data_IF_032024730954
#
_entry.id   IF_032024730954
#
_cell.length_a   1.000
_cell.length_b   1.000
_cell.length_c   1.000
_cell.angle_alpha   90.00
_cell.angle_beta   90.00
_cell.angle_gamma   90.00
#
_symmetry.space_group_name_H-M   'P 1'
#
loop_
_entity.id
_entity.type
_entity.pdbx_description
1 polymer ?
#
# COMPACT_ATOMS: atom_id res chain seq x y z
N UNK A 1 -9.74 24.35 6.41
CA UNK A 1 -7.87 23.76 6.65
C UNK A 1 -8.32 22.22 5.52
N UNK A 2 -7.48 22.16 4.23
CA UNK A 2 -7.74 20.97 3.60
C UNK A 2 -6.54 19.90 3.56
N UNK A 3 -7.03 18.75 3.84
CA UNK A 3 -6.00 17.67 4.29
C UNK A 3 -6.56 16.66 3.52
N UNK A 4 -5.07 16.42 2.53
CA UNK A 4 -5.05 14.83 1.75
C UNK A 4 -4.41 13.95 2.29
N UNK A 5 -5.43 12.91 2.35
CA UNK A 5 -5.71 11.72 3.36
C UNK A 5 -5.09 10.66 2.14
N UNK A 6 -3.90 9.90 2.53
CA UNK A 6 -3.60 8.82 1.26
C UNK A 6 -3.61 7.62 2.39
N UNK A 7 -3.00 6.42 1.74
CA UNK A 7 -2.80 5.44 2.42
C UNK A 7 -2.06 3.90 1.52
N UNK A 8 -1.30 3.17 2.34
CA UNK A 8 -0.91 2.08 1.29
C UNK A 8 -0.43 2.17 -0.03
N UNK A 9 0.44 2.71 -0.20
CA UNK A 9 1.51 3.33 -1.55
C UNK A 9 1.82 2.09 -2.03
N UNK A 10 2.91 1.43 -1.12
CA UNK A 10 3.84 0.49 -1.46
C UNK A 10 4.29 0.16 -3.09
N UNK A 11 5.20 1.76 -2.90
CA UNK A 11 6.37 2.15 -3.50
C UNK A 11 6.11 2.24 -4.96
N UNK A 12 4.62 2.33 -5.19
CA UNK A 12 4.27 2.83 -6.55
C UNK A 12 4.17 4.21 -6.64
N UNK A 13 4.99 4.86 -7.25
CA UNK A 13 5.43 6.14 -7.40
C UNK A 13 4.67 6.99 -8.22
N UNK A 14 4.42 6.09 -9.48
CA UNK A 14 3.27 6.50 -10.35
C UNK A 14 1.98 7.04 -10.05
N UNK A 15 1.48 6.01 -8.72
CA UNK A 15 0.30 6.07 -8.46
C UNK A 15 0.37 7.48 -7.55
N UNK A 16 1.39 7.93 -6.88
CA UNK A 16 1.25 8.59 -6.28
C UNK A 16 1.99 10.23 -6.53
N UNK A 17 2.67 10.06 -7.84
CA UNK A 17 2.39 10.92 -8.78
C UNK A 17 0.65 11.53 -9.36
N UNK A 18 -0.12 10.99 -9.73
CA UNK A 18 -0.77 10.95 -10.42
C UNK A 18 -1.56 11.18 -9.46
N UNK A 19 -1.85 11.35 -8.46
CA UNK A 19 -2.67 11.96 -7.53
C UNK A 19 -2.22 13.56 -6.82
N UNK A 20 -0.86 13.31 -6.69
CA UNK A 20 -0.31 14.77 -6.32
C UNK A 20 -0.60 15.74 -7.61
N UNK A 21 -0.76 15.26 -8.66
CA UNK A 21 -0.96 16.17 -9.97
C UNK A 21 -2.48 16.32 -10.26
N UNK A 22 -3.33 16.29 -8.90
CA UNK A 22 -4.80 16.08 -9.34
C UNK A 22 -5.47 17.94 -8.50
N UNK A 23 -6.04 18.43 -9.61
CA UNK A 23 -6.44 19.91 -8.65
C UNK A 23 -6.74 20.02 -7.30
N UNK A 24 -7.71 18.60 -7.07
CA UNK A 24 -8.12 18.36 -5.13
C UNK A 24 -7.14 18.55 -4.49
N UNK A 25 -5.86 17.09 -4.67
CA UNK A 25 -4.51 17.08 -3.91
C UNK A 25 -3.20 18.65 -3.84
N UNK A 26 -3.77 19.30 -5.27
CA UNK A 26 -2.68 20.75 -4.92
C UNK A 26 -3.47 21.98 -4.40
N UNK A 27 -4.68 21.11 -4.09
CA UNK A 27 -5.50 22.57 -2.99
C UNK A 27 -5.67 22.17 -1.61
N UNK A 28 -4.93 20.97 -1.09
CA UNK A 28 -4.86 20.58 0.08
C UNK A 28 -3.68 21.53 0.83
N UNK A 29 -3.44 21.73 1.74
CA UNK A 29 -2.39 22.81 2.78
C UNK A 29 -1.40 21.62 3.60
N UNK A 30 -2.01 20.12 3.52
CA UNK A 30 -1.54 19.21 4.51
C UNK A 30 -1.66 18.08 3.78
N UNK A 31 -0.63 16.66 4.09
CA UNK A 31 -0.59 15.79 3.35
C UNK A 31 -0.63 14.59 4.67
N UNK A 32 -1.48 13.80 5.05
CA UNK A 32 -1.14 12.79 6.17
C UNK A 32 -1.07 11.25 5.08
N UNK A 33 -0.18 10.47 5.35
CA UNK A 33 0.11 8.89 4.62
C UNK A 33 -0.50 8.25 5.74
N UNK A 34 -1.11 7.09 5.59
CA UNK A 34 -1.34 6.08 6.85
C UNK A 34 -1.00 5.01 7.63
N UNK A 35 0.19 4.95 6.82
CA UNK A 35 0.88 3.63 6.71
C UNK A 35 1.26 3.27 5.40
N UNK A 36 2.29 2.37 5.28
CA UNK A 36 2.78 1.06 3.70
C UNK A 36 3.41 2.60 2.91
N UNK A 37 4.01 3.02 3.55
CA UNK A 37 4.39 3.96 2.24
C UNK A 37 5.38 2.75 1.11
N UNK A 38 6.03 2.03 1.71
CA UNK A 38 7.04 1.22 0.93
C UNK A 38 6.70 -0.17 1.10
N UNK A 39 7.70 -1.00 0.35
CA UNK A 39 7.62 -2.52 0.02
C UNK A 39 6.48 -3.03 -1.35
N UNK A 40 6.47 -4.04 -1.56
CA UNK A 40 5.56 -4.07 -2.88
C UNK A 40 6.32 -3.79 -4.02
N UNK A 41 6.13 -2.31 -4.31
CA UNK A 41 6.33 -1.70 -5.89
C UNK A 41 7.92 -1.43 -5.48
N UNK A 42 7.89 -0.79 -7.04
CA UNK A 42 9.57 -0.88 -7.31
C UNK A 42 10.37 0.47 -6.86
N UNK A 43 9.61 1.85 -6.45
CA UNK A 43 10.34 2.89 -6.37
C UNK A 43 9.73 3.29 -4.82
N UNK A 44 10.44 2.70 -3.66
CA UNK A 44 9.96 2.97 -2.56
C UNK A 44 11.05 4.43 -1.92
N UNK A 45 12.24 4.38 -2.71
CA UNK A 45 13.01 5.53 -2.13
C UNK A 45 12.11 6.80 -2.94
N UNK A 46 11.91 6.90 -4.01
CA UNK A 46 11.15 8.29 -4.68
C UNK A 46 9.86 8.35 -4.04
N UNK A 47 9.38 7.22 -3.30
CA UNK A 47 8.08 7.67 -2.28
C UNK A 47 7.96 8.21 -1.35
N UNK A 48 9.22 7.63 -0.20
CA UNK A 48 9.45 8.51 0.81
C UNK A 48 10.55 9.99 0.48
N UNK A 49 11.10 10.03 -0.29
CA UNK A 49 11.68 11.31 -0.89
C UNK A 49 10.65 12.09 -1.21
N UNK A 50 9.23 12.11 -1.96
CA UNK A 50 8.28 12.94 -2.12
C UNK A 50 7.53 13.19 -0.95
N UNK A 51 7.54 12.34 -0.13
CA UNK A 51 6.39 13.15 0.86
C UNK A 51 7.05 13.37 1.96
N UNK A 52 8.12 13.73 2.11
CA UNK A 52 9.41 13.83 3.04
C UNK A 52 9.68 15.37 2.65
N UNK A 53 9.47 15.39 1.18
CA UNK A 53 9.85 16.57 0.24
C UNK A 53 8.53 17.87 0.58
N UNK A 54 7.52 17.05 1.05
CA UNK A 54 6.02 17.87 0.97
C UNK A 54 6.13 17.76 2.47
N UNK A 55 6.73 17.44 3.46
CA UNK A 55 6.37 17.60 4.70
C UNK A 55 5.22 16.67 5.50
N UNK A 56 4.80 15.64 4.41
CA UNK A 56 3.66 14.72 4.78
C UNK A 56 4.26 14.00 6.31
N UNK A 57 2.81 14.17 6.96
CA UNK A 57 2.62 13.30 7.94
C UNK A 57 2.31 11.99 7.75
N UNK A 58 3.43 11.17 8.07
CA UNK A 58 3.78 9.90 7.63
C UNK A 58 3.35 8.78 9.23
N UNK A 59 2.41 7.81 9.04
CA UNK A 59 2.47 7.47 10.02
C UNK A 59 3.20 5.50 9.68
N UNK A 60 3.85 4.67 10.59
CA UNK A 60 3.93 3.64 10.52
C UNK A 60 3.07 2.49 10.19
N UNK A 61 3.15 1.86 9.00
CA UNK A 61 2.68 0.83 8.47
C UNK A 61 2.82 -0.42 9.13
N UNK A 62 2.46 -1.33 8.86
CA UNK A 62 3.06 -3.19 9.50
C UNK A 62 4.08 -3.38 8.20
N UNK A 63 4.45 -2.94 7.04
CA UNK A 63 5.40 -2.76 6.24
C UNK A 63 6.85 -1.88 6.46
N UNK A 64 6.51 -0.80 6.60
CA UNK A 64 7.51 -0.02 7.69
C UNK A 64 7.82 -0.88 8.77
N UNK A 65 6.99 -1.56 9.99
CA UNK A 65 7.67 -2.11 10.80
C UNK A 65 8.62 -3.47 10.49
N UNK A 66 7.97 -4.27 9.57
CA UNK A 66 8.62 -5.53 9.10
C UNK A 66 10.08 -5.02 8.71
N UNK A 67 10.38 -4.40 7.94
CA UNK A 67 11.59 -3.54 7.71
C UNK A 67 12.76 -2.49 8.52
N UNK A 68 12.22 -2.29 9.72
CA UNK A 68 13.13 -1.72 11.22
C UNK A 68 13.34 -2.97 11.56
N UNK A 69 12.68 -4.23 11.36
CA UNK A 69 13.13 -6.07 11.68
C UNK A 69 13.40 -7.15 10.87
N UNK A 70 13.60 -6.17 9.64
CA UNK A 70 14.21 -7.25 8.55
C UNK A 70 15.35 -8.19 8.52
N UNK A 71 16.70 -8.00 9.42
CA UNK A 71 17.68 -8.62 10.05
C UNK A 71 17.24 -9.91 10.96
N UNK A 72 15.88 -9.78 11.07
CA UNK A 72 15.42 -11.30 12.31
C UNK A 72 15.32 -12.48 11.99
N UNK A 73 15.42 -13.44 12.28
CA UNK A 73 15.93 -14.95 11.47
C UNK A 73 14.55 -15.01 10.83
N UNK A 74 13.45 -14.96 11.37
CA UNK A 74 12.21 -14.93 10.39
C UNK A 74 11.89 -14.51 9.31
N UNK A 75 12.83 -13.79 8.65
CA UNK A 75 12.25 -12.34 7.30
C UNK A 75 13.79 -13.34 6.83
N UNK A 76 14.46 -14.06 6.93
CA UNK A 76 15.29 -14.53 6.05
C UNK A 76 15.04 -15.51 4.88
N UNK A 77 13.63 -16.09 4.98
CA UNK A 77 13.19 -17.10 3.89
C UNK A 77 12.89 -16.18 2.40
N UNK A 78 12.92 -17.17 1.39
CA UNK A 78 12.71 -16.72 0.63
C UNK A 78 11.51 -15.38 -0.15
N UNK A 79 10.34 -15.76 0.95
CA UNK A 79 8.78 -15.35 0.92
C UNK A 79 9.30 -13.67 1.25
N UNK A 80 10.45 -13.54 2.00
CA UNK A 80 10.96 -12.26 2.54
C UNK A 80 11.93 -11.40 1.30
N UNK A 81 11.94 -11.84 0.25
CA UNK A 81 13.28 -11.41 -0.60
C UNK A 81 13.08 -10.19 -1.21
N UNK A 82 11.51 -9.73 -1.84
CA UNK A 82 11.39 -8.52 -2.02
C UNK A 82 11.54 -7.29 -0.78
N UNK A 83 11.18 -7.55 0.48
CA UNK A 83 11.56 -7.11 1.38
C UNK A 83 12.79 -6.63 1.59
N UNK A 84 13.79 -7.79 2.29
CA UNK A 84 14.52 -7.36 1.89
C UNK A 84 15.59 -6.05 0.88
N UNK A 85 15.03 -6.39 -0.64
CA UNK A 85 15.56 -5.34 -1.42
C UNK A 85 14.72 -4.21 -1.37
N UNK A 86 13.79 -4.12 -1.15
CA UNK A 86 13.14 -2.92 0.03
C UNK A 86 13.85 -2.48 0.72
N UNK A 87 14.28 -3.28 1.68
CA UNK A 87 15.26 -2.56 2.90
C UNK A 87 16.50 -1.47 1.84
N UNK A 88 16.89 -2.74 1.36
CA UNK A 88 18.28 -1.75 0.60
C UNK A 88 18.15 -0.72 -0.36
N UNK A 89 17.48 -0.83 -0.78
CA UNK A 89 16.90 1.18 -1.66
C UNK A 89 16.13 1.91 -0.40
N UNK A 90 16.24 1.46 0.84
CA UNK A 90 15.84 2.60 1.43
C UNK A 90 17.09 2.98 2.90
N UNK A 91 18.24 2.79 2.48
CA UNK A 91 19.41 2.93 3.09
C UNK A 91 19.36 4.14 3.48
N UNK A 92 19.84 4.71 4.49
CA UNK A 92 19.63 6.10 5.07
C UNK A 92 18.16 7.04 5.18
N UNK A 93 17.45 6.04 4.68
CA UNK A 93 16.16 6.57 5.12
C UNK A 93 14.98 6.37 6.55
N UNK A 94 14.40 7.38 7.15
CA UNK A 94 14.01 7.39 8.34
C UNK A 94 12.52 6.29 8.04
N UNK A 95 12.20 5.23 8.86
CA UNK A 95 10.89 4.38 8.88
C UNK A 95 10.34 4.77 10.07
N UNK A 96 10.97 4.77 11.24
CA UNK A 96 10.26 5.10 12.39
C UNK A 96 9.40 6.19 12.49
N UNK A 97 7.98 6.38 12.07
CA UNK A 97 7.20 7.37 12.05
C UNK A 97 6.21 6.63 13.02
N UNK A 98 5.30 7.77 13.74
CA UNK A 98 4.28 7.39 14.76
C UNK A 98 3.55 6.50 14.21
N UNK A 99 2.89 5.58 15.29
CA UNK A 99 2.27 4.30 15.43
C UNK A 99 0.61 4.91 14.95
N UNK A 100 0.57 6.07 15.02
CA UNK A 100 -0.87 6.86 15.43
C UNK A 100 -0.80 8.10 15.93
N UNK A 101 -1.45 8.75 15.19
CA UNK A 101 -1.81 10.25 15.37
C UNK A 101 -3.20 11.03 15.98
N UNK A 102 -3.06 11.91 16.96
CA UNK A 102 -4.77 12.25 17.39
C UNK A 102 -4.57 14.12 17.16
N UNK A 103 -5.31 14.41 17.06
CA UNK A 103 -5.71 16.01 16.74
C UNK A 103 -7.38 16.14 16.79
N UNK A 104 -7.28 16.76 17.73
CA UNK A 104 -8.49 17.41 18.66
C UNK A 104 -9.74 16.24 18.50
N UNK A 105 -10.82 15.88 17.29
CA UNK A 105 -11.79 15.31 17.56
C UNK A 105 -10.97 14.08 16.33
N UNK A 106 -9.55 14.10 15.62
CA UNK A 106 -9.82 12.83 14.39
C UNK A 106 -8.81 11.81 15.42
N UNK A 107 -8.76 10.85 14.56
CA UNK A 107 -7.45 9.51 15.39
C UNK A 107 -7.28 8.78 13.51
N UNK A 108 -5.84 9.10 13.72
CA UNK A 108 -5.17 8.71 12.46
C UNK A 108 -4.66 7.03 12.76
N UNK A 109 -4.89 6.07 12.00
CA UNK A 109 -4.02 4.78 12.67
C UNK A 109 -3.95 4.29 11.34
N UNK A 110 -2.61 3.00 11.17
CA UNK A 110 -2.56 2.40 9.82
C UNK A 110 -3.70 1.02 10.04
N UNK A 111 -4.21 0.42 10.77
CA UNK A 111 -5.04 -0.59 11.08
C UNK A 111 -6.14 -0.14 12.43
N UNK A 112 -6.32 -1.21 13.45
CA UNK A 112 -6.93 -0.99 14.41
C UNK A 112 -6.63 0.25 15.31
N UNK A 113 -7.64 0.77 16.06
CA UNK A 113 -6.89 1.90 17.61
C UNK A 113 -6.62 0.45 18.37
N UNK A 114 -5.51 0.70 18.93
CA UNK A 114 -5.07 0.29 19.55
C UNK A 114 -4.04 -0.77 19.23
N UNK A 115 -4.53 -1.56 17.97
CA UNK A 115 -3.35 -2.74 17.36
C UNK A 115 -3.36 -2.43 16.31
N UNK A 116 -2.48 -1.41 15.51
CA UNK A 116 -2.18 -0.49 14.66
C UNK A 116 -1.75 -1.34 13.30
N UNK A 117 -1.26 -2.59 13.57
CA UNK A 117 -1.10 -3.70 12.48
C UNK A 117 -2.26 -4.49 12.42
N UNK A 118 -3.58 -4.48 13.09
CA UNK A 118 -4.32 -5.32 12.49
C UNK A 118 -5.51 -4.88 11.94
N UNK A 119 -6.40 -5.58 10.82
CA UNK A 119 -7.31 -4.99 9.81
C UNK A 119 -8.46 -5.26 10.20
N UNK A 120 -8.76 -3.42 10.05
CA UNK A 120 -10.56 -3.77 10.12
C UNK A 120 -11.36 -3.79 8.47
N UNK A 121 -12.34 -4.84 9.12
CA UNK A 121 -12.84 -5.24 7.92
C UNK A 121 -13.93 -3.92 7.83
N UNK A 122 -14.76 -3.85 6.84
CA UNK A 122 -15.99 -2.56 7.00
C UNK A 122 -17.30 -3.12 8.08
N UNK A 123 -17.66 -4.07 7.70
CA UNK A 123 -18.45 -4.76 8.87
C UNK A 123 -17.82 -4.78 10.22
N UNK A 124 -16.77 -4.15 10.64
CA UNK A 124 -16.36 -4.25 12.68
C UNK A 124 -16.31 -2.88 12.78
N UNK A 125 -16.13 -1.72 11.42
CA UNK A 125 -16.15 -0.94 11.65
C UNK A 125 -17.03 -0.11 12.46
N UNK A 126 -18.25 -0.39 12.78
CA UNK A 126 -19.31 0.03 13.99
C UNK A 126 -19.00 -0.37 15.46
N UNK A 127 -18.06 -1.15 15.75
CA UNK A 127 -17.71 -1.50 16.79
C UNK A 127 -16.63 -0.65 17.02
N UNK A 128 -15.68 -0.68 16.30
CA UNK A 128 -13.92 -0.13 16.38
C UNK A 128 -14.75 1.44 16.70
N UNK A 129 -15.67 2.52 15.93
CA UNK A 129 -16.16 3.47 16.37
C UNK A 129 -16.73 3.45 18.08
N UNK A 130 -17.56 2.84 18.34
CA UNK A 130 -18.01 2.75 19.74
C UNK A 130 -17.50 2.49 20.85
N UNK A 131 -16.06 1.78 20.47
CA UNK A 131 -14.77 1.93 21.27
C UNK A 131 -13.35 3.24 21.34
N UNK A 132 -13.81 3.72 20.68
CA UNK A 132 -13.15 4.87 20.46
C UNK A 132 -13.33 5.52 21.67
N UNK A 133 -12.20 6.60 22.47
CA UNK A 133 -12.25 7.33 23.51
C UNK A 133 -13.26 8.77 23.34
N UNK A 134 -13.49 9.30 24.66
CA UNK A 134 -14.75 10.41 24.32
C UNK A 134 -13.95 11.55 23.75
N UNK A 135 -14.65 12.26 22.50
CA UNK A 135 -14.39 13.91 21.93
C UNK A 135 -13.20 12.99 20.77
N UNK A 136 -13.29 12.06 20.04
CA UNK A 136 -12.88 11.44 19.14
C UNK A 136 -14.11 11.13 18.18
N UNK A 137 -14.27 11.98 17.19
CA UNK A 137 -15.70 11.52 16.46
C UNK A 137 -15.18 10.64 14.85
N UNK A 138 -13.89 10.84 14.77
CA UNK A 138 -13.56 10.35 13.45
C UNK A 138 -12.24 9.66 13.37
N UNK A 139 -12.48 8.45 12.49
CA UNK A 139 -11.42 7.43 12.80
C UNK A 139 -10.46 7.68 11.37
N UNK A 140 -9.07 7.46 10.80
CA UNK A 140 -8.99 7.28 9.84
C UNK A 140 -7.70 5.88 9.77
N UNK A 141 -8.28 4.96 8.82
CA UNK A 141 -7.72 3.80 8.98
C UNK A 141 -6.63 3.55 7.35
N UNK A 142 -6.00 3.18 7.43
CA UNK A 142 -5.21 2.10 6.08
C UNK A 142 -5.51 0.65 6.04
N UNK A 143 -4.16 -0.02 5.65
CA UNK A 143 -4.25 -1.51 5.86
C UNK A 143 -5.07 -2.52 5.39
N UNK A 144 -6.38 -2.13 4.81
CA UNK A 144 -7.68 -3.09 4.06
C UNK A 144 -7.54 -1.59 3.10
N UNK A 145 -7.21 -2.63 1.76
CA UNK A 145 -6.86 -1.94 0.90
C UNK A 145 -8.12 -1.94 -0.36
N UNK A 146 -9.41 -2.37 0.55
CA UNK A 146 -10.74 -1.77 -0.26
C UNK A 146 -10.88 -0.61 0.76
N UNK A 147 -11.63 0.85 -0.20
CA UNK A 147 -11.40 1.82 0.14
C UNK A 147 -13.14 1.98 0.83
N UNK A 148 -13.30 2.36 2.26
CA UNK A 148 -14.85 2.51 2.98
C UNK A 148 -14.88 3.66 3.63
N UNK A 149 -16.02 4.18 3.75
CA UNK A 149 -16.47 5.01 4.65
C UNK A 149 -18.16 5.17 5.22
N UNK A 150 -17.97 4.83 6.66
CA UNK A 150 -19.47 4.27 7.52
C UNK A 150 -19.44 5.70 8.55
N UNK A 151 -20.70 5.68 8.73
CA UNK A 151 -20.79 6.49 9.23
C UNK A 151 -21.77 5.69 10.83
N UNK A 152 -21.57 5.78 11.58
CA UNK A 152 -22.47 5.28 12.96
C UNK A 152 -22.57 5.64 14.58
N UNK A 153 -23.58 6.08 14.80
CA UNK A 153 -24.09 7.01 16.20
C UNK A 153 -22.85 8.05 15.73
N UNK A 154 -23.56 9.09 14.87
CA UNK A 154 -22.44 10.35 15.13
C UNK A 154 -20.79 10.41 15.09
N UNK A 155 -20.31 9.13 14.82
CA UNK A 155 -19.00 9.26 14.65
C UNK A 155 -18.79 8.48 12.90
N UNK A 156 -17.75 8.98 12.19
CA UNK A 156 -17.23 8.90 11.05
C UNK A 156 -16.39 8.18 10.90
N UNK A 157 -15.93 6.60 10.30
CA UNK A 157 -14.49 6.62 9.93
C UNK A 157 -14.60 6.34 8.50
N UNK A 158 -13.14 6.20 8.09
CA UNK A 158 -12.68 6.29 6.51
C UNK A 158 -11.19 5.36 6.64
N UNK A 159 -11.68 4.51 6.15
CA UNK A 159 -10.43 4.38 4.48
C UNK A 159 -10.43 4.65 3.18
N UNK A 160 -9.45 5.54 2.71
CA UNK A 160 -9.15 6.10 1.41
C UNK A 160 -8.65 4.64 0.16
N UNK A 161 -8.58 3.57 0.95
CA UNK A 161 -8.21 2.60 0.06
C UNK A 161 -6.71 2.53 -0.38
N UNK A 162 -6.33 1.60 -1.07
CA UNK A 162 -4.95 1.35 -1.22
C UNK A 162 -4.51 1.86 -2.45
N UNK A 163 -3.38 3.40 -2.29
CA UNK A 163 -2.93 3.61 -3.51
C UNK A 163 -2.36 3.03 -4.57
N UNK A 164 -1.55 2.30 -4.02
CA UNK A 164 -0.47 0.90 -4.57
C UNK A 164 -1.29 -0.18 -5.23
N UNK A 165 -2.07 -0.71 -4.32
CA UNK A 165 -2.25 -2.05 -4.04
C UNK A 165 -3.82 -2.35 -3.99
N UNK A 166 -4.67 -1.13 -5.10
CA UNK A 166 -5.95 -1.03 -5.01
C UNK A 166 -6.98 -2.06 -4.79
N UNK A 167 -7.84 -2.93 -4.40
CA UNK A 167 -9.12 -4.36 -3.99
C UNK A 167 -10.40 -3.12 -4.48
N UNK A 168 -10.34 -3.04 -5.87
CA UNK A 168 -11.56 -2.80 -6.68
C UNK A 168 -11.68 -3.50 -7.76
N UNK A 169 -10.90 -4.77 -8.08
CA UNK A 169 -11.08 -5.54 -9.64
C UNK A 169 -10.63 -4.90 -10.68
N UNK A 170 -10.46 -3.42 -10.81
CA UNK A 170 -10.36 -2.88 -12.29
C UNK A 170 -8.86 -2.23 -12.18
N UNK A 171 -8.05 -1.92 -11.24
CA UNK A 171 -6.51 -1.66 -11.28
C UNK A 171 -6.53 -0.59 -11.86
N UNK A 172 -5.11 -0.17 -11.87
CA UNK A 172 -4.79 1.23 -12.45
C UNK A 172 -5.24 2.70 -11.77
N UNK A 173 -5.68 2.35 -10.65
CA UNK A 173 -6.29 3.51 -10.38
C UNK A 173 -6.07 4.40 -9.28
N UNK A 174 -5.71 5.07 -8.18
CA UNK A 174 -4.95 5.48 -6.88
C UNK A 174 -6.07 5.93 -6.76
N UNK A 175 -6.97 5.89 -5.49
CA UNK A 175 -8.02 6.17 -4.63
C UNK A 175 -7.23 7.10 -3.32
N UNK A 176 -8.25 8.26 -3.25
CA UNK A 176 -7.44 9.28 -2.31
C UNK A 176 -8.60 10.00 -1.26
N UNK A 177 -8.96 10.13 0.04
CA UNK A 177 -9.93 11.49 0.33
C UNK A 177 -9.19 12.75 0.02
N UNK A 178 -9.99 13.86 0.44
CA UNK A 178 -9.67 15.27 1.02
C UNK A 178 -10.86 15.46 2.32
N UNK A 179 -9.99 15.81 3.38
CA UNK A 179 -10.78 16.15 4.59
C UNK A 179 -10.77 17.44 4.60
N UNK A 180 -11.63 18.20 4.33
CA UNK A 180 -12.20 20.02 4.55
C UNK A 180 -12.87 19.85 5.68
N UNK A 181 -11.89 21.10 6.38
CA UNK A 181 -12.06 21.48 8.05
C UNK A 181 -12.52 23.05 7.70
N UNK A 182 -13.70 23.40 8.60
CA UNK A 182 -14.37 24.16 7.99
C UNK A 182 -15.22 25.00 8.93
N UNK A 183 -15.15 25.70 10.01
CA UNK A 183 -16.11 25.93 11.17
C UNK A 183 -16.29 24.85 12.25
N UNK A 184 -15.62 23.60 12.55
CA UNK A 184 -15.40 22.96 13.35
C UNK A 184 -16.51 21.58 12.47
N UNK A 185 -16.38 21.75 11.12
CA UNK A 185 -17.46 20.68 10.20
C UNK A 185 -16.35 19.76 9.57
N UNK A 186 -16.30 19.06 9.61
CA UNK A 186 -15.59 18.07 8.89
C UNK A 186 -16.15 17.21 7.65
N UNK A 187 -15.81 17.82 6.66
CA UNK A 187 -16.15 16.74 5.40
C UNK A 187 -15.14 15.87 4.45
N UNK A 188 -15.88 14.66 4.02
CA UNK A 188 -14.92 13.76 3.86
C UNK A 188 -15.18 13.46 1.91
N UNK A 189 -14.49 13.75 0.74
CA UNK A 189 -14.60 13.52 -0.07
C UNK A 189 -13.94 12.46 -0.82
N UNK A 190 -13.84 11.48 -1.34
CA UNK A 190 -13.38 10.48 -1.93
C UNK A 190 -13.37 10.34 -3.41
N UNK A 191 -11.71 10.47 -3.67
CA UNK A 191 -11.77 10.59 -4.96
C UNK A 191 -10.41 9.61 -5.80
N UNK A 192 -10.75 9.34 -6.85
CA UNK A 192 -9.48 8.11 -7.56
C UNK A 192 -9.06 8.98 -8.89
N UNK A 193 -7.90 8.57 -9.31
CA UNK A 193 -7.43 8.59 -10.46
C UNK A 193 -6.30 8.22 -11.59
N UNK A 194 -6.63 7.96 -12.66
CA UNK A 194 -5.73 7.24 -13.09
C UNK A 194 -4.01 7.00 -12.83
N UNK A 195 -3.88 6.08 -13.09
CA UNK A 195 -2.30 6.33 -13.29
C UNK A 195 -1.38 5.60 -14.22
N UNK A 196 -0.09 6.40 -14.69
CA UNK A 196 1.11 5.61 -16.06
C UNK A 196 1.05 4.31 -15.29
N UNK A 197 0.77 3.44 -15.71
CA UNK A 197 0.88 2.08 -15.68
C UNK A 197 1.73 1.13 -16.33
N UNK A 198 2.49 2.29 -17.59
CA UNK A 198 3.26 1.76 -18.18
C UNK A 198 4.69 1.93 -17.70
N UNK A 199 5.01 3.77 -16.86
CA UNK A 199 5.55 4.22 -16.42
C UNK A 199 5.97 2.84 -14.78
N UNK A 200 5.13 2.61 -14.42
CA UNK A 200 4.87 1.49 -13.53
C UNK A 200 5.88 0.06 -13.89
N UNK A 201 5.32 -0.33 -14.64
CA UNK A 201 5.81 -1.65 -15.53
C UNK A 201 7.33 -1.57 -15.87
N UNK A 202 8.09 -0.61 -16.63
CA UNK A 202 9.27 -0.13 -16.56
C UNK A 202 10.14 0.28 -15.34
N UNK A 203 9.43 0.86 -14.31
CA UNK A 203 9.80 1.10 -13.14
C UNK A 203 10.48 -0.63 -12.23
N UNK A 204 9.60 -1.32 -12.69
CA UNK A 204 9.97 -2.81 -11.85
C UNK A 204 11.07 -3.55 -12.92
N UNK A 205 11.17 -3.10 -13.75
CA UNK A 205 12.37 -3.79 -14.40
C UNK A 205 13.71 -2.67 -14.41
N UNK A 206 13.67 -1.26 -14.55
CA UNK A 206 15.10 -0.61 -14.13
C UNK A 206 15.83 -0.87 -12.85
N UNK A 207 14.65 -0.44 -11.98
CA UNK A 207 14.92 -0.39 -10.60
C UNK A 207 16.11 -1.92 -10.15
N UNK A 208 15.68 -3.03 -10.75
CA UNK A 208 16.06 -4.28 -10.69
C UNK A 208 14.84 -5.36 -9.44
N UNK A 209 13.61 -4.64 -9.23
CA UNK A 209 12.90 -4.95 -8.79
C UNK A 209 12.57 -6.22 -9.29
N UNK A 210 11.64 -6.48 -10.11
CA UNK A 210 11.90 -7.68 -11.02
C UNK A 210 12.84 -9.01 -10.85
N UNK A 211 13.90 -8.34 -11.14
CA UNK A 211 15.60 -9.54 -10.76
C UNK A 211 15.44 -9.69 -9.44
N UNK A 212 15.11 -9.17 -8.47
CA UNK A 212 15.26 -9.85 -7.33
C UNK A 212 14.59 -10.56 -6.56
N UNK A 213 13.49 -10.42 -7.37
CA UNK A 213 11.73 -11.55 -6.81
C UNK A 213 11.13 -11.91 -7.76
N UNK A 214 11.65 -12.39 -8.77
CA UNK A 214 10.67 -12.31 -10.26
C UNK A 214 9.14 -12.53 -9.91
N UNK A 215 9.35 -14.32 -9.30
CA UNK A 215 7.59 -14.53 -8.84
C UNK A 215 7.04 -13.19 -8.09
N UNK A 216 7.15 -12.81 -7.14
CA UNK A 216 6.94 -11.99 -6.35
C UNK A 216 6.50 -10.59 -7.25
N UNK A 217 7.65 -9.79 -7.29
CA UNK A 217 7.26 -8.73 -8.54
C UNK A 217 6.19 -8.78 -9.39
N UNK A 218 5.77 -10.02 -10.01
CA UNK A 218 5.02 -10.81 -10.75
C UNK A 218 3.84 -10.59 -10.91
N UNK A 219 3.23 -11.23 -9.31
CA UNK A 219 2.07 -11.10 -8.60
C UNK A 219 1.76 -9.81 -8.20
N UNK A 220 2.36 -8.83 -7.65
CA UNK A 220 2.50 -7.54 -7.28
C UNK A 220 1.94 -6.48 -8.36
N UNK A 221 2.81 -6.78 -9.38
CA UNK A 221 2.53 -5.96 -10.68
C UNK A 221 1.24 -6.67 -11.08
N UNK A 222 0.59 -7.47 -11.09
CA UNK A 222 -0.69 -8.16 -11.36
C UNK A 222 -2.06 -7.39 -10.67
N UNK A 223 -1.62 -7.19 -9.28
CA UNK A 223 -2.17 -6.82 -8.49
C UNK A 223 -2.89 -5.17 -8.71
N UNK A 224 -1.35 -4.64 -8.98
CA UNK A 224 -1.52 -3.28 -8.99
C UNK A 224 -1.89 -2.96 -10.11
N UNK A 225 -1.91 -4.07 -11.54
CA UNK A 225 -2.61 -3.83 -12.76
C UNK A 225 -4.45 -4.42 -13.15
N UNK A 226 -4.93 -4.90 -11.84
CA UNK A 226 -6.01 -5.47 -12.15
C UNK A 226 -7.26 -4.95 -10.44
N UNK A 227 -6.54 -4.36 -9.82
CA UNK A 227 -7.16 -4.18 -8.47
C UNK A 227 -7.32 -5.35 -7.81
N UNK A 228 -6.73 -6.25 -8.26
CA UNK A 228 -7.36 -8.09 -8.06
C UNK A 228 -6.12 -8.29 -6.20
N UNK A 229 -6.36 -7.81 -5.10
CA UNK A 229 -5.03 -7.89 -4.33
C UNK A 229 -5.13 -9.12 -3.51
N UNK A 230 -6.86 -10.19 -3.93
CA UNK A 230 -6.61 -11.42 -3.45
C UNK A 230 -5.79 -12.33 -4.25
N UNK A 231 -5.11 -12.16 -5.16
CA UNK A 231 -4.33 -12.50 -6.56
C UNK A 231 -3.44 -13.04 -5.75
N UNK A 232 -2.66 -12.17 -5.06
CA UNK A 232 -1.62 -12.26 -4.16
C UNK A 232 -1.89 -13.35 -3.12
N UNK A 233 -2.81 -13.49 -2.19
CA UNK A 233 -2.79 -14.31 -1.40
C UNK A 233 -3.23 -15.85 -1.92
N UNK A 234 -3.67 -15.81 -2.87
CA UNK A 234 -4.22 -17.07 -3.66
C UNK A 234 -3.02 -17.41 -4.28
N UNK A 235 -1.64 -16.81 -5.11
CA UNK A 235 -0.45 -17.36 -5.02
C UNK A 235 -0.02 -17.70 -4.38
N UNK A 236 0.23 -17.35 -3.09
CA UNK A 236 0.84 -17.49 -1.43
C UNK A 236 0.33 -18.17 -1.08
N UNK A 237 -0.85 -18.94 -0.85
CA UNK A 237 -1.27 -20.48 -0.55
C UNK A 237 -0.75 -21.01 -1.49
N UNK A 238 -1.30 -20.80 -2.50
CA UNK A 238 -0.62 -22.09 -3.69
C UNK A 238 0.70 -22.45 -3.90
N UNK A 239 2.35 -21.86 -3.21
CA UNK A 239 3.37 -22.02 -3.04
C UNK A 239 2.82 -22.34 -1.55
N UNK A 240 2.87 -22.19 -0.40
CA UNK A 240 2.20 -23.24 0.46
C UNK A 240 1.92 -24.71 0.50
N UNK A 241 0.89 -24.85 -0.68
CA UNK A 241 0.52 -25.92 -0.86
C UNK A 241 1.71 -27.23 -1.50
N UNK A 242 3.11 -26.01 -2.17
CA UNK A 242 3.76 -27.24 -3.05
C UNK A 242 4.97 -27.24 -2.20
N UNK A 243 5.24 -26.50 -1.01
CA UNK A 243 6.40 -26.76 -0.32
C UNK A 243 6.87 -25.40 0.77
N UNK A 244 7.82 -25.40 1.32
CA UNK A 244 8.20 -24.29 2.07
C UNK A 244 8.18 -23.09 1.22
N UNK A 245 7.37 -21.64 1.84
CA UNK A 245 7.68 -20.35 1.38
C UNK A 245 8.77 -19.49 1.43
N UNK A 246 9.70 -20.29 2.21
CA UNK A 246 11.07 -19.99 2.93
C UNK A 246 11.84 -20.44 1.56
N UNK A 247 11.46 -21.64 0.87
CA UNK A 247 12.52 -22.10 0.18
C UNK A 247 12.03 -21.45 -1.21
N UNK A 248 13.00 -20.91 -2.09
CA UNK A 248 12.95 -20.70 -3.62
C UNK A 248 12.74 -21.70 -4.34
N UNK A 249 13.00 -22.80 -4.55
CA UNK A 249 12.32 -24.48 -5.38
C UNK A 249 10.88 -24.39 -4.82
N UNK A 250 10.18 -23.78 -4.18
CA UNK A 250 8.76 -23.96 -4.04
C UNK A 250 7.90 -22.84 -4.87
N UNK A 251 9.04 -21.70 -5.17
CA UNK A 251 8.34 -21.01 -5.85
C UNK A 251 8.88 -21.21 -7.26
N UNK A 252 10.18 -21.57 -8.11
CA UNK A 252 9.82 -21.33 -9.46
C UNK A 252 9.11 -23.26 -9.40
N UNK A 253 8.96 -23.82 -8.43
CA UNK A 253 7.66 -25.39 -8.79
C UNK A 253 6.70 -24.48 -8.90
N UNK A 254 5.95 -23.33 -8.01
CA UNK A 254 4.66 -22.69 -8.25
C UNK A 254 4.69 -22.20 -9.43
N UNK A 255 5.90 -21.44 -10.09
CA UNK A 255 5.95 -20.92 -11.20
C UNK A 255 5.65 -21.26 -12.70
N UNK A 256 6.20 -22.73 -12.69
CA UNK A 256 5.76 -23.51 -13.81
C UNK A 256 3.82 -24.12 -13.46
N UNK A 257 3.75 -24.01 -12.07
CA UNK A 257 2.50 -24.77 -12.26
C UNK A 257 0.73 -23.84 -12.15
N UNK A 258 1.27 -22.43 -11.57
CA UNK A 258 0.16 -21.77 -11.52
C UNK A 258 -0.18 -21.43 -12.66
N UNK A 259 -1.62 -20.56 -12.62
CA UNK A 259 -2.74 -20.59 -14.03
C UNK A 259 -2.39 -18.92 -14.26
N UNK A 260 -1.55 -18.68 -14.64
CA UNK A 260 -0.90 -17.14 -14.67
C UNK A 260 -2.06 -16.68 -16.25
N UNK A 261 -2.84 -15.71 -15.59
CA UNK A 261 -3.41 -14.78 -16.68
C UNK A 261 -2.61 -14.89 -18.14
N UNK A 262 -1.32 -14.91 -18.59
CA UNK A 262 -0.52 -14.74 -19.46
C UNK A 262 0.08 -16.30 -19.23
N UNK A 263 -0.49 -17.80 -20.16
CA UNK A 263 0.25 -18.63 -19.13
C UNK A 263 1.78 -18.97 -20.19
N UNK A 264 2.89 -17.97 -19.55
CA UNK A 264 4.01 -17.96 -20.01
C UNK A 264 5.20 -18.15 -18.37
N UNK A 265 6.35 -18.65 -18.23
CA UNK A 265 7.14 -18.81 -17.34
C UNK A 265 7.53 -16.81 -16.97
N UNK A 266 8.01 -17.13 -15.66
CA UNK A 266 8.11 -15.44 -15.16
C UNK A 266 9.11 -14.90 -15.87
N UNK A 267 10.27 -15.77 -16.30
CA UNK A 267 11.26 -15.09 -16.80
C UNK A 267 11.12 -14.67 -18.45
N UNK A 268 10.19 -15.53 -18.84
CA UNK A 268 9.42 -15.18 -20.58
C UNK A 268 8.24 -13.93 -20.37
N UNK A 269 8.37 -13.64 -19.71
CA UNK A 269 6.62 -12.76 -19.10
C UNK A 269 7.70 -11.25 -19.01
N UNK A 270 8.86 -11.42 -17.94
CA UNK A 270 9.80 -10.13 -17.57
C UNK A 270 10.77 -9.63 -19.01
N UNK A 271 10.87 -10.67 -19.38
CA UNK A 271 12.11 -10.87 -21.08
C UNK A 271 10.65 -9.51 -21.87
N UNK A 272 9.78 -10.49 -22.45
CA UNK A 272 8.79 -9.83 -23.17
C UNK A 272 8.62 -8.25 -22.84
N UNK A 273 7.88 -8.08 -21.57
CA UNK A 273 7.89 -6.71 -21.09
C UNK A 273 8.90 -5.82 -21.04
N UNK A 274 10.37 -6.70 -20.76
CA UNK A 274 11.34 -5.70 -21.00
C UNK A 274 11.09 -5.22 -23.03
N UNK A 275 11.41 -5.92 -23.63
CA UNK A 275 11.51 -5.73 -24.93
C UNK A 275 9.89 -4.70 -25.24
N UNK A 276 9.02 -4.64 -24.67
CA UNK A 276 7.95 -3.76 -24.72
C UNK A 276 8.09 -2.84 -24.39
N UNK A 277 9.12 -2.29 -23.32
CA UNK A 277 9.08 -1.19 -22.84
C UNK A 277 10.47 -0.17 -22.43
N UNK A 278 11.80 -1.02 -23.35
CA UNK A 278 13.00 -0.63 -23.61
C UNK A 278 13.34 -0.50 -24.86
#
# INVERSE_FOLDING_TARGET
MRTLVIADIHGNFPALQAVLATPEAASCQRIISLGDQVNFGPQPREVMARLTGLNALMLRGNHEERLLQVDAPEYAGYNWVLQRWTHRQLEGIRLDHPIDYTEGCKFFTHGTPGAPFHLIEANEVPAQLEALPQGITHLFSGHNHAPWLVEHQGRTACNPGSLGMLEDSVGGNAPFVVMDEEDGRITLTRHKVPYDTAALKRAFIITGCAAAAPQMARIVLHTMLTGEYQATLKMVRFIAALGDLGDEAAWRKADALYPWREPISTAEYWQKLEEELL
#
